data_IF_576924629766
#
_entry.id   IF_576924629766
#
_cell.length_a   1.000
_cell.length_b   1.000
_cell.length_c   1.000
_cell.angle_alpha   90.00
_cell.angle_beta   90.00
_cell.angle_gamma   90.00
#
_symmetry.space_group_name_H-M   'P 1'
#
loop_
_entity.id
_entity.type
_entity.pdbx_description
1 polymer ?
#
# COMPACT_ATOMS: atom_id res chain seq x y z
N UNK A 1 -11.92 36.71 -41.56
CA UNK A 1 -13.04 35.95 -42.50
C UNK A 1 -12.20 35.53 -43.43
N UNK A 2 -12.62 33.93 -43.79
CA UNK A 2 -11.76 33.78 -45.51
C UNK A 2 -13.34 33.88 -45.95
N UNK A 3 -13.44 34.73 -47.35
CA UNK A 3 -14.82 34.86 -48.26
C UNK A 3 -14.96 33.04 -48.11
N UNK A 4 -16.33 33.13 -48.64
CA UNK A 4 -17.05 31.90 -49.14
C UNK A 4 -16.88 31.69 -50.94
N UNK A 5 -15.93 30.64 -50.68
CA UNK A 5 -15.41 30.15 -52.11
C UNK A 5 -16.31 28.91 -52.77
N UNK A 6 -16.79 29.19 -53.68
CA UNK A 6 -17.08 27.95 -54.29
C UNK A 6 -16.35 26.35 -54.59
N UNK A 7 -16.42 25.34 -54.14
CA UNK A 7 -15.36 24.10 -54.57
C UNK A 7 -15.20 23.97 -56.13
N UNK A 8 -14.23 23.87 -56.53
CA UNK A 8 -13.96 23.29 -58.08
C UNK A 8 -14.70 22.22 -58.53
N UNK A 9 -14.83 21.93 -59.44
CA UNK A 9 -15.67 20.51 -60.13
C UNK A 9 -15.05 19.08 -59.71
N UNK A 10 -13.07 19.66 -59.83
CA UNK A 10 -12.35 17.99 -59.22
C UNK A 10 -12.70 17.58 -57.54
N UNK A 11 -13.32 19.19 -57.05
CA UNK A 11 -13.12 18.56 -55.33
C UNK A 11 -14.35 17.54 -54.98
N UNK A 12 -15.05 17.27 -56.23
CA UNK A 12 -16.08 16.57 -56.11
C UNK A 12 -15.84 14.44 -56.58
N UNK A 13 -14.79 14.64 -56.83
CA UNK A 13 -14.26 13.03 -57.23
C UNK A 13 -13.52 13.08 -55.19
N UNK A 14 -13.06 13.69 -54.57
CA UNK A 14 -12.66 13.28 -53.42
C UNK A 14 -13.55 12.28 -52.77
N UNK A 15 -13.35 11.68 -51.90
CA UNK A 15 -13.98 10.59 -51.08
C UNK A 15 -13.83 11.57 -49.62
N UNK A 16 -14.99 11.58 -48.80
CA UNK A 16 -14.94 11.80 -47.41
C UNK A 16 -13.69 11.18 -46.35
N UNK A 17 -13.66 9.54 -46.64
CA UNK A 17 -12.12 8.98 -46.37
C UNK A 17 -11.10 9.78 -46.58
N UNK A 18 -11.05 9.95 -47.99
CA UNK A 18 -9.72 10.90 -48.14
C UNK A 18 -9.47 11.99 -47.85
N UNK A 19 -10.56 12.80 -47.33
CA UNK A 19 -10.59 14.09 -46.69
C UNK A 19 -10.10 13.89 -45.41
N UNK A 20 -10.40 12.73 -44.88
CA UNK A 20 -9.95 12.47 -43.02
C UNK A 20 -9.08 11.75 -43.02
N UNK A 21 -8.52 11.55 -44.05
CA UNK A 21 -6.55 10.86 -44.23
C UNK A 21 -5.73 11.81 -44.13
N UNK A 22 -5.67 13.25 -44.74
CA UNK A 22 -5.51 13.89 -44.92
C UNK A 22 -5.19 15.18 -43.80
N UNK A 23 -6.86 14.96 -43.01
CA UNK A 23 -7.02 15.65 -42.11
C UNK A 23 -6.25 14.88 -40.62
N UNK A 24 -5.82 13.81 -40.95
CA UNK A 24 -5.11 13.47 -39.60
C UNK A 24 -3.76 13.47 -39.77
N UNK A 25 -3.20 13.09 -41.46
CA UNK A 25 -1.94 12.97 -41.59
C UNK A 25 -1.50 13.63 -42.19
N UNK A 26 -2.03 14.85 -43.00
CA UNK A 26 -1.52 15.81 -43.73
C UNK A 26 -0.76 16.84 -43.00
N UNK A 27 -0.37 16.88 -41.69
CA UNK A 27 0.06 18.34 -41.23
C UNK A 27 1.36 19.07 -42.12
N UNK A 28 2.08 18.21 -42.84
CA UNK A 28 2.66 19.31 -42.97
C UNK A 28 2.51 19.78 -44.97
N UNK A 29 0.90 19.67 -44.82
CA UNK A 29 0.87 20.93 -45.94
C UNK A 29 0.19 21.85 -45.98
N UNK A 30 1.04 23.17 -45.88
CA UNK A 30 0.97 24.26 -45.79
C UNK A 30 0.40 24.93 -47.15
N UNK A 31 -0.18 26.41 -46.58
CA UNK A 31 -0.85 27.34 -47.99
C UNK A 31 -0.15 27.65 -48.95
N UNK A 32 -0.26 27.21 -50.16
CA UNK A 32 0.71 27.73 -51.08
C UNK A 32 0.42 28.67 -52.13
N UNK A 33 -0.30 29.64 -51.68
CA UNK A 33 -1.04 31.12 -52.27
C UNK A 33 -0.69 31.86 -51.54
N UNK A 34 -0.03 33.00 -51.11
CA UNK A 34 0.50 34.31 -50.82
C UNK A 34 1.69 34.66 -50.90
N UNK A 35 2.00 36.06 -51.02
CA UNK A 35 3.17 36.46 -50.98
C UNK A 35 4.00 36.27 -49.91
N UNK A 36 3.80 35.86 -48.85
CA UNK A 36 3.79 35.41 -47.76
C UNK A 36 3.43 34.36 -46.98
N UNK A 37 4.05 33.31 -46.75
CA UNK A 37 3.67 31.80 -46.67
C UNK A 37 3.67 31.52 -44.98
N UNK A 38 2.25 31.50 -44.70
CA UNK A 38 1.96 31.06 -42.98
C UNK A 38 2.71 29.51 -43.27
N UNK A 39 2.78 29.25 -41.51
CA UNK A 39 4.08 27.75 -41.64
C UNK A 39 2.93 27.09 -41.19
N UNK A 40 1.43 27.37 -41.15
CA UNK A 40 0.74 26.90 -40.33
C UNK A 40 0.06 25.37 -41.35
N UNK A 41 -0.39 24.21 -40.66
CA UNK A 41 -1.14 23.45 -41.83
C UNK A 41 -2.26 23.75 -41.80
N UNK A 42 -2.79 23.61 -42.65
CA UNK A 42 -3.91 24.05 -43.63
C UNK A 42 -4.91 22.72 -43.20
N UNK A 43 -4.57 21.51 -42.63
CA UNK A 43 -5.43 20.56 -42.09
C UNK A 43 -5.72 20.76 -40.78
N UNK A 44 -4.75 21.06 -39.95
CA UNK A 44 -4.88 20.94 -38.30
C UNK A 44 -4.93 22.55 -37.58
N UNK A 45 -4.76 23.24 -37.91
CA UNK A 45 -4.57 24.46 -37.34
C UNK A 45 -6.09 25.40 -37.64
N UNK A 46 -6.96 25.26 -38.74
CA UNK A 46 -8.19 25.80 -39.56
C UNK A 46 -9.27 25.01 -39.25
N UNK A 47 -10.78 25.89 -38.51
CA UNK A 47 -11.87 25.29 -38.40
C UNK A 47 -12.27 25.48 -40.58
N UNK A 48 -12.53 24.27 -40.91
CA UNK A 48 -13.63 24.05 -42.42
C UNK A 48 -14.51 23.60 -42.31
N UNK A 49 -15.24 25.01 -42.94
CA UNK A 49 -17.01 25.11 -43.15
C UNK A 49 -17.03 24.25 -44.93
N UNK A 50 -17.53 23.48 -44.82
CA UNK A 50 -18.73 23.48 -46.09
C UNK A 50 -20.08 23.19 -45.92
N UNK A 51 -20.57 25.05 -46.99
CA UNK A 51 -22.43 24.47 -47.05
C UNK A 51 -22.72 23.96 -48.51
N UNK A 52 -23.76 23.75 -48.32
CA UNK A 52 -24.67 22.97 -49.09
C UNK A 52 -26.27 22.76 -48.75
N UNK A 53 -27.03 23.17 -50.20
CA UNK A 53 -28.87 23.21 -49.43
C UNK A 53 -29.26 24.06 -48.42
N UNK A 54 -28.54 24.83 -47.69
CA UNK A 54 -28.85 25.69 -46.51
C UNK A 54 -28.26 24.92 -45.35
N UNK A 55 -27.41 23.83 -45.69
CA UNK A 55 -26.80 22.67 -44.72
C UNK A 55 -25.11 23.44 -44.17
N UNK A 56 -24.69 23.57 -43.21
CA UNK A 56 -23.53 23.43 -42.62
C UNK A 56 -22.48 22.76 -41.96
N UNK A 57 -21.49 22.16 -42.40
CA UNK A 57 -20.54 20.92 -41.94
C UNK A 57 -19.38 21.64 -41.55
N UNK A 58 -19.07 21.69 -40.31
CA UNK A 58 -17.68 22.53 -39.70
C UNK A 58 -16.94 21.26 -39.39
N UNK A 59 -15.86 21.54 -39.59
CA UNK A 59 -14.85 20.52 -39.42
C UNK A 59 -13.52 21.23 -38.72
N UNK A 60 -13.19 20.93 -37.44
CA UNK A 60 -11.78 21.04 -36.76
C UNK A 60 -11.27 20.14 -35.90
N UNK A 61 -9.65 19.97 -35.97
CA UNK A 61 -8.91 19.22 -35.36
C UNK A 61 -8.62 19.57 -34.43
N UNK A 62 -8.57 18.18 -33.07
CA UNK A 62 -7.81 18.55 -32.18
C UNK A 62 -6.73 17.46 -31.63
N UNK A 63 -5.96 17.58 -31.10
CA UNK A 63 -4.99 16.09 -30.34
C UNK A 63 -5.55 15.25 -28.84
N UNK A 64 -5.57 14.18 -29.31
CA UNK A 64 -6.05 13.19 -27.95
C UNK A 64 -4.30 13.07 -27.21
N UNK A 65 -4.37 13.12 -26.09
CA UNK A 65 -3.56 12.13 -24.83
C UNK A 65 -4.22 10.61 -25.34
N UNK A 66 -3.20 9.88 -25.65
CA UNK A 66 -3.13 8.58 -25.45
C UNK A 66 -2.41 8.44 -23.76
N UNK A 67 -3.26 7.82 -23.38
CA UNK A 67 -2.78 7.53 -21.86
C UNK A 67 -2.69 5.77 -21.88
N UNK A 68 -1.60 4.69 -21.34
CA UNK A 68 -1.28 3.78 -21.66
C UNK A 68 -1.41 3.00 -20.11
N UNK A 69 -1.97 1.24 -20.16
CA UNK A 69 -2.63 0.96 -18.89
C UNK A 69 -0.98 0.54 -18.04
N UNK A 70 -0.57 1.05 -16.66
CA UNK A 70 0.05 1.00 -15.86
C UNK A 70 -0.49 -0.22 -14.93
N UNK A 71 0.14 -1.86 -15.16
CA UNK A 71 -0.35 -2.75 -14.02
C UNK A 71 0.65 -2.83 -13.02
N UNK A 72 0.18 -2.95 -11.80
CA UNK A 72 1.22 -3.29 -10.73
C UNK A 72 2.28 -4.32 -10.67
N UNK A 73 3.49 -3.98 -10.39
CA UNK A 73 4.37 -5.37 -10.16
C UNK A 73 3.61 -6.18 -9.87
N UNK A 74 4.03 -7.59 -10.39
CA UNK A 74 3.49 -8.97 -9.86
C UNK A 74 4.06 -9.34 -8.85
N UNK A 75 5.22 -9.37 -8.48
CA UNK A 75 5.93 -9.48 -7.06
C UNK A 75 6.35 -8.27 -6.24
N UNK A 76 5.64 -8.65 -4.90
CA UNK A 76 5.13 -8.25 -3.30
C UNK A 76 6.85 -8.45 -3.23
N UNK A 77 7.38 -7.66 -2.86
CA UNK A 77 8.71 -7.71 -1.56
C UNK A 77 8.45 -7.26 -0.84
N UNK A 78 8.27 -7.91 0.55
CA UNK A 78 8.08 -7.77 1.80
C UNK A 78 9.46 -7.78 2.37
N UNK A 79 10.16 -6.75 3.26
CA UNK A 79 11.46 -6.35 3.51
C UNK A 79 10.65 -6.25 4.87
N UNK A 80 11.47 -7.92 5.95
CA UNK A 80 11.50 -7.66 7.29
C UNK A 80 12.42 -7.11 8.02
N UNK A 81 11.94 -6.01 8.17
CA UNK A 81 12.82 -4.99 9.35
C UNK A 81 13.00 -5.76 10.26
N UNK A 82 14.32 -6.10 10.79
CA UNK A 82 14.59 -6.47 12.30
C UNK A 82 14.31 -5.61 13.54
N UNK A 83 13.46 -5.79 14.49
CA UNK A 83 12.52 -5.31 15.73
C UNK A 83 13.87 -4.54 16.06
N UNK A 84 13.11 -2.88 16.27
CA UNK A 84 14.24 -2.38 16.82
C UNK A 84 14.24 -2.80 18.15
N UNK A 85 15.52 -2.70 18.76
CA UNK A 85 15.87 -3.01 20.73
C UNK A 85 14.73 -1.79 21.51
N UNK A 86 14.41 -0.93 21.33
CA UNK A 86 13.61 -0.33 22.06
C UNK A 86 12.17 -0.53 21.93
N UNK A 87 11.64 -1.61 20.79
CA UNK A 87 10.49 -1.96 21.06
C UNK A 87 10.35 -3.43 22.06
N UNK A 88 11.40 -4.08 21.46
CA UNK A 88 11.49 -5.35 22.00
C UNK A 88 11.62 -5.45 23.43
N UNK A 89 12.23 -4.34 24.02
CA UNK A 89 12.44 -4.01 25.73
C UNK A 89 11.16 -3.40 26.15
N UNK A 90 10.19 -2.87 25.18
CA UNK A 90 8.82 -2.54 25.83
C UNK A 90 8.01 -3.82 26.02
N UNK A 91 8.25 -4.22 24.68
CA UNK A 91 7.05 -5.32 24.47
C UNK A 91 7.58 -6.63 25.64
N UNK A 92 8.38 -7.00 25.70
CA UNK A 92 8.69 -7.61 27.25
C UNK A 92 8.35 -7.12 28.61
N UNK A 93 8.81 -5.60 28.42
CA UNK A 93 8.24 -5.39 29.98
C UNK A 93 6.18 -4.93 29.93
N UNK A 94 5.68 -5.16 28.94
CA UNK A 94 3.92 -5.52 28.49
C UNK A 94 3.64 -6.35 29.28
N UNK A 95 4.66 -8.05 28.14
CA UNK A 95 4.56 -8.83 28.26
C UNK A 95 4.14 -9.54 29.83
N UNK A 96 5.63 -9.03 30.43
CA UNK A 96 6.03 -9.59 31.83
C UNK A 96 4.91 -8.64 32.86
N UNK A 97 4.47 -7.62 32.06
CA UNK A 97 3.60 -6.70 33.65
C UNK A 97 1.59 -7.86 33.22
N UNK A 98 1.39 -7.94 32.19
CA UNK A 98 0.16 -8.69 31.53
C UNK A 98 0.65 -10.17 32.64
N UNK A 99 1.73 -10.85 32.31
CA UNK A 99 1.42 -12.50 33.07
C UNK A 99 1.60 -12.01 34.61
N UNK A 100 2.53 -11.24 35.32
CA UNK A 100 1.99 -10.91 36.49
C UNK A 100 0.63 -10.50 37.22
N UNK A 101 -0.19 -9.72 36.28
CA UNK A 101 -1.36 -9.91 37.04
C UNK A 101 -2.15 -11.29 36.72
N UNK A 102 -1.80 -11.89 35.73
CA UNK A 102 -2.74 -13.89 35.52
C UNK A 102 -2.59 -13.93 36.79
N UNK A 103 -0.76 -13.94 37.44
CA UNK A 103 -0.76 -14.67 38.69
C UNK A 103 -0.96 -14.34 39.91
N UNK A 104 -1.36 -12.81 40.07
CA UNK A 104 -1.92 -11.99 41.23
C UNK A 104 -3.75 -12.59 41.15
N UNK A 105 -4.29 -12.52 39.71
CA UNK A 105 -5.72 -13.09 39.82
C UNK A 105 -5.70 -14.18 39.96
N UNK A 106 -4.75 -15.29 40.02
CA UNK A 106 -4.79 -16.81 40.49
C UNK A 106 -4.63 -16.80 41.60
N UNK A 107 -3.48 -15.93 42.48
CA UNK A 107 -3.31 -15.96 43.71
C UNK A 107 -4.72 -15.31 44.66
N UNK A 108 -5.58 -14.59 44.15
CA UNK A 108 -6.69 -13.76 44.82
C UNK A 108 -7.93 -15.03 44.76
N UNK A 109 -8.00 -15.55 43.23
CA UNK A 109 -8.89 -16.49 43.79
C UNK A 109 -8.72 -17.76 44.22
N UNK A 110 -7.38 -18.19 44.59
CA UNK A 110 -6.79 -19.45 45.37
C UNK A 110 -7.06 -18.86 47.02
N UNK A 111 -6.85 -18.00 47.11
CA UNK A 111 -7.27 -17.26 48.42
C UNK A 111 -8.87 -17.21 48.76
N UNK A 112 -9.29 -16.58 47.98
CA UNK A 112 -10.77 -17.02 48.15
C UNK A 112 -11.33 -18.41 48.51
N UNK A 113 -10.80 -19.36 47.43
CA UNK A 113 -11.00 -20.74 47.50
C UNK A 113 -10.60 -21.25 49.18
N UNK A 114 -9.61 -20.56 48.82
CA UNK A 114 -9.24 -21.67 50.91
C UNK A 114 -9.87 -21.22 52.09
N UNK A 115 -10.83 -20.23 51.72
CA UNK A 115 -11.52 -19.70 52.79
C UNK A 115 -13.19 -20.47 52.47
N UNK A 116 -13.26 -20.64 51.60
CA UNK A 116 -14.92 -21.37 51.38
C UNK A 116 -14.81 -23.20 51.29
N UNK A 117 -13.16 -23.53 51.64
CA UNK A 117 -13.29 -24.93 51.36
C UNK A 117 -13.07 -25.90 52.52
N UNK A 118 -13.99 -27.04 53.08
CA UNK A 118 -13.88 -27.94 54.20
C UNK A 118 -13.78 -29.41 54.24
N UNK A 119 -13.14 -29.80 52.95
CA UNK A 119 -12.82 -30.87 52.20
C UNK A 119 -11.64 -31.05 51.98
N UNK A 120 -10.72 -31.81 53.21
CA UNK A 120 -9.29 -32.73 52.59
C UNK A 120 -8.96 -32.57 51.68
N UNK A 121 -9.45 -33.53 50.41
CA UNK A 121 -9.12 -33.55 49.18
C UNK A 121 -9.10 -32.38 48.63
N UNK A 122 -9.72 -31.75 48.64
CA UNK A 122 -9.80 -29.92 48.07
C UNK A 122 -8.61 -29.30 48.57
N UNK A 123 -8.70 -29.21 49.95
CA UNK A 123 -7.46 -28.23 50.19
C UNK A 123 -5.98 -28.85 49.48
N UNK A 124 -5.75 -30.47 50.21
CA UNK A 124 -4.70 -30.97 48.61
C UNK A 124 -4.31 -30.45 47.98
N UNK A 125 -5.95 -30.48 46.99
CA UNK A 125 -5.49 -30.16 45.32
C UNK A 125 -4.92 -28.70 45.38
N UNK A 126 -6.03 -27.93 46.21
CA UNK A 126 -5.42 -26.49 46.15
C UNK A 126 -3.80 -25.96 46.58
N UNK A 127 -3.28 -26.94 48.01
CA UNK A 127 -1.96 -26.65 47.91
C UNK A 127 -0.85 -27.03 46.55
N UNK A 128 -1.42 -28.03 45.92
CA UNK A 128 -0.73 -28.26 44.83
C UNK A 128 -0.79 -27.35 43.78
N UNK A 129 -1.58 -27.04 43.46
CA UNK A 129 -2.30 -25.67 42.77
C UNK A 129 -1.33 -24.31 42.87
N UNK A 130 -1.20 -24.32 44.13
CA UNK A 130 -0.14 -23.12 44.82
C UNK A 130 1.55 -23.24 44.15
N UNK A 131 1.84 -24.33 44.96
CA UNK A 131 2.99 -25.08 44.76
C UNK A 131 3.23 -24.91 42.95
N UNK A 132 2.26 -25.89 42.45
CA UNK A 132 3.16 -25.68 40.56
C UNK A 132 2.92 -24.10 39.98
N UNK A 133 1.87 -23.31 40.62
CA UNK A 133 1.93 -21.71 40.39
C UNK A 133 3.06 -21.31 40.47
N UNK A 134 3.41 -21.50 41.73
CA UNK A 134 4.90 -20.66 42.26
C UNK A 134 6.09 -21.27 41.54
N UNK A 135 6.17 -22.62 41.27
CA UNK A 135 7.13 -22.39 39.85
C UNK A 135 7.41 -22.24 38.98
N UNK A 136 5.81 -21.86 38.09
CA UNK A 136 5.87 -21.62 36.53
C UNK A 136 6.18 -20.10 36.86
N UNK A 137 5.41 -19.38 38.19
CA UNK A 137 6.36 -18.10 38.15
C UNK A 137 7.49 -17.85 37.89
N UNK A 138 8.27 -18.78 39.31
CA UNK A 138 9.71 -18.40 39.33
C UNK A 138 10.39 -18.98 37.63
N UNK A 139 9.76 -20.13 36.87
CA UNK A 139 10.54 -20.08 35.65
C UNK A 139 10.15 -18.76 34.77
N UNK A 140 9.25 -18.35 34.71
CA UNK A 140 9.28 -17.00 34.06
C UNK A 140 9.67 -15.97 34.03
N UNK A 141 9.94 -15.90 35.73
CA UNK A 141 10.39 -14.71 36.03
C UNK A 141 12.31 -14.85 35.59
N UNK A 142 12.53 -15.66 35.81
CA UNK A 142 14.23 -16.29 35.21
C UNK A 142 13.94 -16.09 33.97
N UNK A 143 13.18 -16.65 33.56
CA UNK A 143 13.33 -16.21 31.94
C UNK A 143 13.64 -15.15 31.24
N UNK A 144 12.17 -14.28 31.98
CA UNK A 144 12.27 -12.81 31.82
C UNK A 144 13.65 -11.77 31.75
N UNK A 145 13.91 -12.42 32.78
CA UNK A 145 15.54 -11.62 33.96
C UNK A 145 16.76 -12.31 32.42
N UNK A 146 16.83 -13.31 31.84
CA UNK A 146 17.75 -14.05 31.22
C UNK A 146 17.20 -13.42 29.69
N UNK A 147 16.08 -12.91 29.34
CA UNK A 147 15.83 -12.02 27.85
C UNK A 147 16.08 -10.27 28.69
N UNK A 148 16.19 -9.96 29.33
CA UNK A 148 16.31 -8.98 29.41
C UNK A 148 17.79 -8.68 29.20
N UNK A 149 18.65 -9.60 30.26
CA UNK A 149 20.14 -9.68 29.86
C UNK A 149 20.65 -9.87 28.99
N UNK A 150 20.21 -10.40 27.76
CA UNK A 150 20.30 -10.66 26.25
C UNK A 150 19.96 -9.53 25.72
N UNK A 151 19.07 -8.52 26.27
CA UNK A 151 18.82 -7.45 25.47
C UNK A 151 19.77 -6.56 25.84
N UNK A 152 20.07 -6.33 27.10
CA UNK A 152 21.34 -5.13 28.16
C UNK A 152 22.32 -5.79 27.96
N UNK A 153 23.13 -6.40 27.44
CA UNK A 153 24.37 -7.07 27.37
C UNK A 153 25.30 -6.69 26.01
N UNK A 154 24.70 -5.87 25.01
CA UNK A 154 25.37 -5.60 23.89
C UNK A 154 25.26 -4.46 23.63
N UNK A 155 26.56 -3.83 23.22
CA UNK A 155 26.99 -2.33 23.12
C UNK A 155 26.31 -2.73 21.47
N UNK A 156 26.50 -3.68 20.43
CA UNK A 156 26.28 -3.33 19.17
C UNK A 156 25.83 -4.68 18.63
N UNK A 157 24.21 -4.85 19.30
CA UNK A 157 23.20 -5.57 18.28
C UNK A 157 23.07 -5.96 17.43
N UNK A 158 23.85 -7.44 16.80
CA UNK A 158 23.10 -7.98 15.50
C UNK A 158 21.77 -7.98 14.73
N UNK A 159 21.45 -7.74 13.58
CA UNK A 159 20.21 -8.03 13.36
C UNK A 159 19.37 -9.49 13.69
N UNK A 160 20.28 -10.37 13.71
CA UNK A 160 20.10 -11.70 13.61
C UNK A 160 19.88 -12.38 15.20
N UNK A 161 20.25 -11.17 15.83
CA UNK A 161 20.02 -11.58 18.09
C UNK A 161 18.81 -10.78 18.19
N UNK A 162 18.56 -9.92 17.21
CA UNK A 162 17.57 -8.84 17.47
C UNK A 162 15.87 -10.02 17.14
N UNK A 163 16.38 -10.75 15.86
CA UNK A 163 15.57 -11.27 15.45
C UNK A 163 15.67 -12.44 16.69
N UNK A 164 16.18 -12.97 16.95
CA UNK A 164 16.39 -14.65 17.61
C UNK A 164 15.63 -13.98 19.24
N UNK A 165 16.05 -12.91 19.25
CA UNK A 165 15.02 -12.13 20.58
C UNK A 165 13.29 -12.33 20.70
N UNK A 166 12.91 -11.57 19.32
CA UNK A 166 11.60 -11.67 18.98
C UNK A 166 10.77 -12.36 18.79
N UNK A 167 11.45 -13.57 17.78
CA UNK A 167 10.94 -15.00 17.69
C UNK A 167 10.90 -15.65 19.20
N UNK A 168 11.96 -15.80 19.97
CA UNK A 168 11.67 -16.17 21.25
C UNK A 168 10.44 -15.73 22.24
N UNK A 169 10.17 -14.34 22.16
CA UNK A 169 9.61 -13.98 23.00
C UNK A 169 7.83 -13.89 22.29
N UNK A 170 8.20 -14.31 20.55
CA UNK A 170 6.58 -14.89 20.33
C UNK A 170 6.16 -16.10 20.57
N UNK A 171 7.26 -17.14 20.57
CA UNK A 171 7.12 -18.49 21.32
C UNK A 171 7.00 -18.38 22.46
N UNK A 172 7.22 -17.27 23.12
CA UNK A 172 6.97 -17.75 25.04
C UNK A 172 4.93 -17.14 25.02
N UNK A 173 4.85 -16.47 23.92
CA UNK A 173 3.33 -15.79 24.60
C UNK A 173 2.37 -16.76 23.71
N UNK A 174 2.81 -17.50 22.58
CA UNK A 174 1.83 -18.31 22.26
C UNK A 174 1.67 -19.53 22.92
#
# INVERSE_FOLDING_TARGET
>A
VTPVVALSNESWSMSFAKYLELRFYGHQYTRRANAEPCGHSIHHDYHQYFSYNQMVASFSYSPIRLLEVCVPLPKIFIKRQAPLKVSLLQDLKDFFQKVSQVYLAVDERLASLKTDTFSKTREEKMEDIFAQKEMEEGEFKTWTEKMQARLLSSSVDTPQQLQSVFESLIAKKQ
#
